data_IF_421533317311
#
_entry.id   IF_421533317311
#
_cell.length_a   1.000
_cell.length_b   1.000
_cell.length_c   1.000
_cell.angle_alpha   90.00
_cell.angle_beta   90.00
_cell.angle_gamma   90.00
#
_symmetry.space_group_name_H-M   'P 1'
#
loop_
_entity.id
_entity.type
_entity.pdbx_description
1 polymer ?
#
# COMPACT_ATOMS: atom_id res chain seq x y z
N UNK A 1 -33.45 26.95 49.48
CA UNK A 1 -33.00 25.57 50.08
C UNK A 1 -31.66 25.15 50.72
N UNK A 2 -31.79 24.97 52.09
CA UNK A 2 -29.63 24.81 52.76
C UNK A 2 -29.27 23.34 52.29
N UNK A 3 -28.59 23.42 51.15
CA UNK A 3 -27.84 22.14 50.92
C UNK A 3 -27.49 21.29 51.56
N UNK A 4 -27.10 21.68 52.73
CA UNK A 4 -26.21 20.81 53.95
C UNK A 4 -27.23 20.09 54.79
N UNK A 5 -28.71 20.42 55.08
CA UNK A 5 -29.91 19.96 55.61
C UNK A 5 -30.31 19.22 54.77
N UNK A 6 -30.34 19.37 53.45
CA UNK A 6 -30.58 18.16 52.55
C UNK A 6 -29.79 16.73 52.80
N UNK A 7 -28.55 17.10 52.37
CA UNK A 7 -27.32 16.22 52.59
C UNK A 7 -27.75 14.91 53.49
N UNK A 8 -27.55 16.20 54.73
CA UNK A 8 -28.13 15.35 55.99
C UNK A 8 -28.94 14.65 56.41
N UNK A 9 -29.97 15.08 55.94
CA UNK A 9 -31.49 13.90 56.31
C UNK A 9 -30.95 12.73 55.09
N UNK A 10 -31.03 12.79 53.52
CA UNK A 10 -30.67 11.87 52.55
C UNK A 10 -29.48 11.29 52.90
N UNK A 11 -28.85 11.13 53.89
CA UNK A 11 -27.12 10.82 53.86
C UNK A 11 -27.07 9.28 53.50
N UNK A 12 -28.07 8.43 54.59
CA UNK A 12 -28.13 7.13 54.29
C UNK A 12 -28.37 7.20 52.75
N UNK A 13 -29.69 7.44 52.55
CA UNK A 13 -30.14 6.97 50.91
C UNK A 13 -28.69 7.60 49.60
N UNK A 14 -28.12 8.26 49.86
CA UNK A 14 -26.98 9.12 49.27
C UNK A 14 -26.09 7.83 49.29
N UNK A 15 -25.90 7.41 50.01
CA UNK A 15 -24.27 6.55 51.02
C UNK A 15 -24.80 5.15 49.99
N UNK A 16 -26.23 4.99 50.53
CA UNK A 16 -26.38 3.45 49.75
C UNK A 16 -27.05 3.28 48.85
N UNK A 17 -27.01 4.61 47.67
CA UNK A 17 -27.24 4.70 46.49
C UNK A 17 -25.85 4.45 46.04
N UNK A 18 -24.71 5.45 46.21
CA UNK A 18 -23.65 5.25 46.03
C UNK A 18 -22.77 3.63 45.83
N UNK A 19 -22.99 2.93 47.42
CA UNK A 19 -22.52 1.77 47.10
C UNK A 19 -23.25 0.68 46.11
N UNK A 20 -24.55 0.80 46.06
CA UNK A 20 -25.43 0.25 45.00
C UNK A 20 -24.64 0.16 43.78
N UNK A 21 -24.36 1.30 43.28
CA UNK A 21 -24.07 1.88 41.94
C UNK A 21 -22.48 1.25 41.85
N UNK A 22 -21.59 1.47 42.86
CA UNK A 22 -20.70 0.83 42.99
C UNK A 22 -20.62 -0.82 42.80
N UNK A 23 -21.50 -1.65 43.07
CA UNK A 23 -21.59 -3.12 43.49
C UNK A 23 -22.07 -3.40 41.71
N UNK A 24 -23.04 -2.02 41.59
CA UNK A 24 -23.30 -2.78 39.88
C UNK A 24 -22.25 -2.73 39.09
N UNK A 25 -21.30 -1.82 39.13
CA UNK A 25 -19.88 -1.52 37.93
C UNK A 25 -18.92 -2.67 38.45
N UNK A 26 -18.57 -2.95 40.23
CA UNK A 26 -17.92 -4.62 39.97
C UNK A 26 -18.69 -5.46 39.84
N UNK A 27 -19.57 -5.78 39.58
CA UNK A 27 -20.27 -7.40 39.39
C UNK A 27 -20.35 -7.03 37.26
N UNK A 28 -20.74 -5.85 37.12
CA UNK A 28 -20.78 -5.96 35.55
C UNK A 28 -19.65 -5.86 35.35
N UNK A 29 -18.09 -5.72 35.52
CA UNK A 29 -17.03 -5.54 34.97
C UNK A 29 -16.52 -7.00 35.53
N UNK A 30 -16.51 -8.05 36.42
CA UNK A 30 -16.24 -9.11 36.58
C UNK A 30 -17.06 -10.12 36.02
N UNK A 31 -18.84 -10.10 35.46
CA UNK A 31 -19.28 -10.54 33.92
C UNK A 31 -18.26 -10.33 32.81
N UNK A 32 -18.09 -9.72 32.52
CA UNK A 32 -17.10 -8.90 31.20
C UNK A 32 -16.25 -9.97 31.39
N UNK A 33 -15.15 -10.02 32.22
CA UNK A 33 -14.01 -10.93 32.19
C UNK A 33 -13.90 -12.17 32.16
N UNK A 34 -15.53 -13.06 32.92
CA UNK A 34 -15.81 -14.32 32.83
C UNK A 34 -16.32 -14.51 31.58
N UNK A 35 -17.19 -13.55 31.12
CA UNK A 35 -17.20 -13.86 29.50
C UNK A 35 -16.29 -13.57 28.51
N UNK A 36 -15.06 -13.14 28.81
CA UNK A 36 -14.20 -13.71 28.03
C UNK A 36 -12.76 -14.52 27.96
N UNK A 37 -12.92 -15.08 29.31
CA UNK A 37 -11.65 -16.37 29.72
C UNK A 37 -13.08 -17.38 28.85
N UNK A 38 -14.27 -17.78 29.27
CA UNK A 38 -15.31 -18.26 28.34
C UNK A 38 -14.79 -18.43 26.71
N UNK A 39 -15.58 -17.30 26.55
CA UNK A 39 -15.27 -16.95 24.41
C UNK A 39 -13.51 -17.68 24.41
N UNK A 40 -12.86 -17.64 25.23
CA UNK A 40 -11.34 -17.44 25.02
C UNK A 40 -11.26 -19.48 24.89
N UNK A 41 -11.44 -20.31 25.81
CA UNK A 41 -11.69 -21.62 25.92
C UNK A 41 -12.45 -22.38 24.70
N UNK A 42 -13.09 -21.85 24.30
CA UNK A 42 -14.44 -21.80 23.46
C UNK A 42 -13.82 -22.41 21.77
N UNK A 43 -12.93 -21.59 21.79
CA UNK A 43 -12.32 -21.71 20.41
C UNK A 43 -11.54 -22.86 20.19
N UNK A 44 -11.81 -23.69 19.57
CA UNK A 44 -11.57 -24.71 19.27
C UNK A 44 -9.59 -24.56 18.80
N UNK A 45 -9.11 -25.24 19.76
CA UNK A 45 -7.39 -25.12 19.30
C UNK A 45 -7.08 -25.75 17.47
N UNK A 46 -7.32 -24.87 16.55
CA UNK A 46 -6.19 -25.15 15.42
C UNK A 46 -5.82 -26.52 15.32
N UNK A 47 -5.76 -27.80 14.35
CA UNK A 47 -5.22 -28.36 14.37
C UNK A 47 -3.87 -28.14 13.89
N UNK A 48 -3.06 -28.60 14.87
CA UNK A 48 -0.90 -27.97 15.17
C UNK A 48 -1.08 -28.77 13.24
N UNK A 49 -0.78 -27.11 12.93
CA UNK A 49 -0.36 -27.48 11.56
C UNK A 49 1.20 -28.56 11.36
N UNK A 50 1.68 -29.54 11.34
CA UNK A 50 2.74 -30.09 10.70
C UNK A 50 3.21 -29.12 10.14
N UNK A 51 4.56 -28.98 10.18
CA UNK A 51 5.31 -28.25 9.08
C UNK A 51 5.61 -28.70 8.15
N UNK A 52 5.18 -28.04 6.80
CA UNK A 52 5.41 -28.54 5.49
C UNK A 52 6.80 -28.85 5.32
N UNK A 53 7.02 -30.18 4.98
CA UNK A 53 8.38 -30.94 4.85
C UNK A 53 8.61 -30.79 3.64
N UNK A 54 10.15 -29.74 3.43
CA UNK A 54 10.50 -29.17 2.53
C UNK A 54 10.48 -29.75 1.41
N UNK A 55 10.77 -29.18 0.31
CA UNK A 55 10.02 -29.91 -1.03
C UNK A 55 11.16 -30.61 -1.52
N UNK A 56 11.31 -31.82 -1.98
CA UNK A 56 12.59 -32.63 -2.71
C UNK A 56 13.05 -31.89 -3.45
N UNK A 57 14.45 -31.98 -3.19
CA UNK A 57 15.15 -31.39 -4.93
C UNK A 57 14.69 -32.06 -6.36
N UNK A 58 13.88 -31.06 -6.62
CA UNK A 58 13.18 -31.38 -8.12
C UNK A 58 14.26 -31.33 -9.10
N UNK A 59 14.94 -32.46 -9.17
CA UNK A 59 15.65 -32.32 -10.52
C UNK A 59 15.26 -32.57 -12.02
N UNK A 60 13.91 -32.70 -11.36
CA UNK A 60 12.76 -32.11 -13.06
C UNK A 60 13.42 -31.04 -14.00
N UNK A 61 13.66 -30.90 -14.98
CA UNK A 61 13.48 -30.05 -15.98
C UNK A 61 12.27 -29.40 -15.98
N UNK A 62 12.39 -27.88 -16.06
CA UNK A 62 11.24 -27.56 -15.87
C UNK A 62 9.64 -28.18 -16.91
N UNK A 63 8.47 -28.47 -16.80
CA UNK A 63 7.69 -29.02 -17.65
C UNK A 63 7.48 -28.66 -18.99
N UNK A 64 8.03 -29.39 -20.05
CA UNK A 64 7.78 -28.97 -21.05
C UNK A 64 6.73 -29.57 -22.08
N UNK A 65 5.96 -28.81 -22.80
CA UNK A 65 4.65 -29.08 -23.77
C UNK A 65 5.36 -29.79 -24.98
N UNK A 66 6.19 -30.01 -24.97
CA UNK A 66 6.49 -30.54 -26.38
C UNK A 66 6.44 -31.83 -26.63
N UNK A 67 6.26 -33.08 -25.79
CA UNK A 67 5.78 -34.52 -26.09
C UNK A 67 4.01 -34.37 -26.44
N UNK A 68 3.65 -32.99 -25.63
CA UNK A 68 1.85 -33.08 -26.32
C UNK A 68 1.82 -32.54 -27.66
N UNK A 69 2.41 -31.85 -27.74
CA UNK A 69 2.35 -30.87 -29.15
C UNK A 69 3.01 -32.05 -29.89
N UNK A 70 4.26 -33.02 -29.88
CA UNK A 70 4.48 -33.93 -30.78
C UNK A 70 3.29 -35.00 -31.49
N UNK A 71 2.78 -35.02 -29.77
CA UNK A 71 1.75 -36.57 -30.51
C UNK A 71 0.12 -36.22 -30.43
N UNK A 72 0.13 -34.47 -30.76
CA UNK A 72 -0.93 -33.97 -31.13
C UNK A 72 -2.85 -34.75 -30.50
N UNK A 73 -2.71 -35.24 -29.71
CA UNK A 73 -3.88 -36.10 -28.74
C UNK A 73 -5.47 -35.43 -29.62
N UNK A 74 -5.24 -34.46 -30.06
CA UNK A 74 -6.38 -33.81 -30.60
C UNK A 74 -6.79 -33.83 -31.75
N UNK A 75 -5.83 -34.38 -32.84
CA UNK A 75 -5.70 -34.54 -34.16
C UNK A 75 -4.39 -34.98 -34.66
N UNK A 76 -5.12 -36.45 -33.95
CA UNK A 76 -4.17 -37.62 -34.84
C UNK A 76 -3.95 -37.79 -35.93
N UNK A 77 -4.66 -37.27 -36.88
CA UNK A 77 -4.96 -37.31 -38.30
C UNK A 77 -3.68 -36.01 -39.10
N UNK A 78 -3.49 -34.88 -38.60
CA UNK A 78 -3.08 -34.04 -39.05
C UNK A 78 -1.27 -34.40 -38.82
N UNK A 79 -0.74 -34.58 -37.46
CA UNK A 79 0.29 -34.39 -37.20
C UNK A 79 1.01 -34.03 -35.91
N UNK A 80 1.94 -33.83 -35.98
CA UNK A 80 2.69 -32.97 -35.27
C UNK A 80 2.39 -31.76 -34.88
N UNK A 81 2.02 -30.80 -34.30
CA UNK A 81 1.62 -29.11 -34.45
C UNK A 81 3.17 -28.38 -34.50
N UNK A 82 4.17 -28.90 -34.67
CA UNK A 82 5.37 -28.04 -34.60
C UNK A 82 6.06 -27.48 -35.57
N UNK A 83 6.89 -26.81 -35.68
CA UNK A 83 7.10 -26.06 -37.00
C UNK A 83 7.77 -27.35 -37.66
N UNK A 84 7.62 -27.56 -39.08
CA UNK A 84 8.57 -28.76 -40.32
C UNK A 84 9.89 -27.95 -39.94
N UNK A 85 10.34 -29.09 -39.76
CA UNK A 85 12.39 -29.14 -39.66
C UNK A 85 12.49 -28.83 -41.21
N UNK A 86 13.19 -27.28 -41.30
CA UNK A 86 13.99 -26.81 -42.37
C UNK A 86 12.98 -25.43 -42.52
N UNK A 87 11.64 -24.94 -42.35
CA UNK A 87 11.01 -23.95 -42.26
C UNK A 87 11.92 -23.01 -41.27
N UNK A 88 12.59 -21.73 -42.21
CA UNK A 88 12.66 -20.38 -41.54
C UNK A 88 11.40 -20.18 -40.56
N UNK A 89 11.70 -18.73 -39.58
CA UNK A 89 10.27 -18.73 -39.06
C UNK A 89 9.48 -17.56 -39.92
N UNK A 90 8.72 -18.01 -40.43
CA UNK A 90 7.53 -17.50 -41.08
C UNK A 90 7.10 -16.28 -40.37
N UNK A 91 7.32 -14.65 -40.85
CA UNK A 91 7.21 -13.70 -40.11
C UNK A 91 5.96 -13.61 -39.15
N UNK A 92 5.92 -13.36 -37.70
CA UNK A 92 4.76 -13.24 -36.60
C UNK A 92 3.66 -12.53 -37.55
N UNK A 93 2.91 -13.58 -37.54
CA UNK A 93 1.39 -13.06 -37.87
C UNK A 93 1.37 -12.20 -37.03
N UNK A 94 1.08 -10.80 -37.20
CA UNK A 94 0.49 -10.21 -35.86
C UNK A 94 -0.87 -9.94 -35.62
N UNK A 95 -0.48 -10.64 -34.37
CA UNK A 95 -1.60 -11.21 -33.75
C UNK A 95 -1.98 -10.44 -32.58
N UNK A 96 -1.40 -9.16 -32.60
CA UNK A 96 -1.43 -8.30 -31.67
C UNK A 96 -3.01 -7.45 -31.26
N UNK A 97 -3.80 -7.75 -32.37
CA UNK A 97 -5.12 -7.85 -32.35
C UNK A 97 -6.22 -8.67 -31.41
N UNK A 98 -5.82 -9.83 -31.05
CA UNK A 98 -6.24 -10.98 -30.36
C UNK A 98 -5.70 -10.40 -28.62
N UNK A 99 -4.81 -10.20 -28.30
CA UNK A 99 -4.82 -10.27 -27.20
C UNK A 99 -4.80 -8.47 -26.72
N UNK A 100 -5.99 -8.00 -25.56
CA UNK A 100 -5.70 -6.69 -25.43
C UNK A 100 -4.43 -6.27 -24.75
N UNK A 101 -3.67 -7.06 -24.17
CA UNK A 101 -2.40 -6.27 -23.65
C UNK A 101 -1.36 -6.09 -24.42
N UNK A 102 -1.66 -6.37 -25.81
CA UNK A 102 -0.11 -6.26 -27.05
C UNK A 102 -0.77 -4.97 -27.93
N UNK A 103 -1.58 -4.50 -27.17
CA UNK A 103 -2.05 -2.93 -28.09
C UNK A 103 -0.87 -1.92 -27.76
N UNK A 104 -0.60 -1.56 -28.66
CA UNK A 104 0.53 -0.14 -28.36
C UNK A 104 -0.21 0.91 -27.39
N UNK A 105 0.75 1.41 -26.94
CA UNK A 105 0.64 2.77 -25.61
C UNK A 105 -0.10 3.98 -26.50
N UNK A 106 -0.85 4.51 -26.23
CA UNK A 106 -1.84 5.61 -26.60
C UNK A 106 -1.12 6.76 -26.56
N UNK A 107 -0.76 7.14 -27.91
CA UNK A 107 0.04 8.26 -28.43
C UNK A 107 0.03 9.78 -27.12
N UNK A 108 -1.46 10.14 -26.38
CA UNK A 108 -1.94 11.24 -25.75
C UNK A 108 -2.39 11.11 -24.48
N UNK A 109 -1.90 12.00 -23.40
CA UNK A 109 -3.09 12.15 -22.22
C UNK A 109 -2.12 10.91 -20.60
N UNK A 110 -2.80 10.96 -19.85
CA UNK A 110 -2.80 9.98 -18.94
C UNK A 110 -3.69 9.82 -17.98
N UNK A 111 -3.95 8.42 -17.41
CA UNK A 111 -4.90 7.75 -16.82
C UNK A 111 -4.49 8.26 -14.98
N UNK A 112 -6.12 9.04 -14.67
CA UNK A 112 -5.28 9.63 -13.13
C UNK A 112 -5.94 9.24 -12.31
N UNK A 113 -6.72 8.19 -12.15
CA UNK A 113 -7.86 7.73 -11.57
C UNK A 113 -8.29 6.76 -12.20
N UNK A 114 -8.76 5.13 -11.50
CA UNK A 114 -9.53 4.44 -11.87
C UNK A 114 -10.61 3.90 -11.20
N UNK A 115 -12.01 3.55 -10.92
CA UNK A 115 -12.79 2.99 -9.88
C UNK A 115 -12.99 1.53 -10.94
N UNK A 116 -13.01 0.38 -10.23
CA UNK A 116 -13.19 -1.08 -11.16
C UNK A 116 -14.74 -1.33 -10.12
N UNK A 117 -15.93 -1.98 -10.55
CA UNK A 117 -16.26 -2.65 -10.29
C UNK A 117 -16.64 -4.05 -10.66
N UNK A 118 -17.58 -4.58 -9.96
CA UNK A 118 -17.58 -6.01 -10.57
C UNK A 118 -18.32 -5.95 -12.17
N UNK A 119 -19.29 -5.22 -11.95
CA UNK A 119 -20.06 -5.09 -13.67
C UNK A 119 -19.22 -3.59 -13.91
N UNK A 120 -18.71 -4.45 -15.08
CA UNK A 120 -18.06 -3.20 -16.17
C UNK A 120 -19.16 -2.19 -16.17
N UNK A 121 -20.16 -2.15 -16.65
CA UNK A 121 -21.20 -0.67 -17.25
C UNK A 121 -20.74 0.35 -15.79
N UNK A 122 -20.42 0.16 -14.81
CA UNK A 122 -20.45 1.03 -13.54
C UNK A 122 -18.96 1.02 -13.58
N UNK A 123 -17.99 0.71 -14.15
CA UNK A 123 -16.78 0.84 -13.79
C UNK A 123 -16.12 2.58 -14.45
N UNK A 124 -15.27 3.38 -14.32
CA UNK A 124 -15.26 4.51 -14.61
C UNK A 124 -13.71 4.83 -14.24
N UNK A 125 -12.56 5.49 -15.42
CA UNK A 125 -12.04 6.15 -15.16
C UNK A 125 -11.39 7.61 -15.50
N UNK A 126 -10.60 8.07 -14.81
CA UNK A 126 -10.48 9.67 -15.19
C UNK A 126 -9.50 9.98 -16.03
N UNK A 127 -9.37 10.02 -17.13
CA UNK A 127 -8.68 10.38 -18.41
C UNK A 127 -7.97 11.66 -18.22
N UNK A 128 -6.75 12.11 -18.10
CA UNK A 128 -6.63 13.76 -18.45
C UNK A 128 -5.95 13.85 -20.01
N UNK A 129 -6.54 14.44 -21.04
CA UNK A 129 -5.63 14.39 -22.01
C UNK A 129 -4.82 15.38 -22.13
N UNK A 130 -3.81 15.49 -22.95
CA UNK A 130 -2.57 15.76 -23.10
C UNK A 130 -3.04 17.86 -23.52
N UNK A 131 -2.27 18.58 -22.42
CA UNK A 131 -2.68 19.44 -22.35
C UNK A 131 -4.30 20.07 -22.06
N UNK A 132 -5.30 18.75 -21.79
CA UNK A 132 -6.61 19.35 -21.27
C UNK A 132 -7.47 18.77 -20.32
N UNK A 133 -8.36 19.12 -20.11
CA UNK A 133 -9.26 19.26 -18.51
C UNK A 133 -8.95 17.27 -18.32
N UNK A 134 -9.33 17.41 -17.04
CA UNK A 134 -9.31 15.83 -17.03
C UNK A 134 -10.91 15.20 -17.14
N UNK A 135 -11.35 14.29 -17.67
CA UNK A 135 -12.93 14.31 -18.52
C UNK A 135 -12.81 12.44 -17.45
N UNK A 136 -13.78 11.90 -17.39
CA UNK A 136 -14.32 10.87 -17.13
C UNK A 136 -15.13 10.34 -18.31
N UNK A 137 -14.25 9.06 -18.08
CA UNK A 137 -14.84 8.25 -19.12
C UNK A 137 -15.35 6.66 -18.76
N UNK A 138 -16.23 6.19 -19.32
CA UNK A 138 -16.47 5.03 -19.22
C UNK A 138 -16.50 4.12 -19.77
N UNK A 139 -17.10 2.90 -20.04
CA UNK A 139 -17.26 2.10 -20.68
C UNK A 139 -18.01 2.34 -22.20
N UNK A 140 -17.57 2.21 -23.51
CA UNK A 140 -18.43 2.42 -24.39
C UNK A 140 -18.60 4.24 -24.21
N UNK A 141 -18.18 5.11 -23.68
CA UNK A 141 -18.41 6.61 -23.79
C UNK A 141 -16.93 7.15 -24.56
N UNK A 142 -17.36 8.33 -25.18
CA UNK A 142 -16.08 8.79 -25.69
C UNK A 142 -15.13 9.99 -24.69
N UNK A 143 -14.10 10.13 -24.49
CA UNK A 143 -12.85 11.35 -24.09
C UNK A 143 -11.82 11.40 -24.95
N UNK A 144 -11.75 12.82 -25.04
CA UNK A 144 -10.83 13.41 -26.28
C UNK A 144 -11.03 12.39 -27.56
N UNK A 145 -12.01 12.39 -27.94
CA UNK A 145 -12.08 11.31 -29.33
C UNK A 145 -11.33 10.00 -29.65
N UNK A 146 -11.56 9.16 -28.55
CA UNK A 146 -11.38 8.34 -28.70
C UNK A 146 -12.38 7.45 -28.03
N UNK A 147 -12.93 6.61 -28.10
CA UNK A 147 -13.86 5.50 -27.40
C UNK A 147 -13.11 4.65 -26.32
N UNK A 148 -13.52 4.31 -25.46
CA UNK A 148 -13.45 3.81 -24.11
C UNK A 148 -13.98 2.11 -24.18
N UNK A 149 -13.29 1.42 -24.99
CA UNK A 149 -13.70 -0.05 -25.16
C UNK A 149 -13.86 -0.93 -23.67
N UNK A 150 -12.51 -0.86 -22.43
CA UNK A 150 -12.64 -1.24 -21.38
C UNK A 150 -11.72 -0.96 -20.11
N UNK A 151 -12.39 -1.11 -19.26
CA UNK A 151 -11.95 -0.62 -18.09
C UNK A 151 -10.91 -1.95 -17.23
N UNK A 152 -9.64 -2.01 -16.57
CA UNK A 152 -9.00 -2.46 -15.86
C UNK A 152 -9.00 -1.87 -14.64
N UNK A 153 -8.08 -2.95 -13.77
CA UNK A 153 -7.68 -2.42 -12.78
C UNK A 153 -6.23 -1.25 -12.43
N UNK A 154 -5.57 -0.99 -13.54
CA UNK A 154 -4.41 -1.31 -14.00
C UNK A 154 -4.25 0.15 -15.08
N UNK A 155 -5.40 -0.28 -16.36
CA UNK A 155 -4.99 0.29 -17.45
C UNK A 155 -6.64 0.49 -17.99
N UNK A 156 -6.77 1.35 -19.12
CA UNK A 156 -7.81 2.13 -20.10
C UNK A 156 -7.41 1.28 -21.62
N UNK A 157 -8.17 0.72 -22.08
CA UNK A 157 -8.18 0.69 -23.53
C UNK A 157 -9.04 1.34 -24.47
N UNK A 158 -8.54 1.66 -25.28
CA UNK A 158 -9.28 3.14 -25.86
C UNK A 158 -8.75 3.05 -27.68
N UNK A 159 -10.05 2.74 -28.32
CA UNK A 159 -10.52 2.65 -29.36
C UNK A 159 -10.54 3.95 -30.21
N UNK A 160 -9.63 4.15 -31.90
CA UNK A 160 -9.94 5.76 -31.82
C UNK A 160 -9.92 5.12 -33.73
N UNK A 161 -10.38 5.37 -34.48
CA UNK A 161 -10.20 4.93 -36.01
C UNK A 161 -10.57 3.10 -36.43
N UNK A 162 -10.91 2.58 -35.62
CA UNK A 162 -10.97 1.09 -35.81
C UNK A 162 -8.94 0.29 -34.57
N UNK A 163 -8.23 1.19 -34.66
CA UNK A 163 -7.00 1.06 -33.75
C UNK A 163 -7.30 0.98 -32.41
N UNK A 164 -7.26 0.04 -31.49
CA UNK A 164 -7.07 -0.13 -30.04
C UNK A 164 -5.80 0.40 -29.61
N UNK A 165 -5.59 0.76 -28.67
CA UNK A 165 -4.22 1.32 -27.61
C UNK A 165 -4.98 1.07 -26.11
N UNK A 166 -3.72 0.96 -25.07
CA UNK A 166 -3.98 0.72 -23.96
C UNK A 166 -3.43 2.52 -23.11
N UNK A 167 -3.59 2.56 -22.12
CA UNK A 167 -3.20 3.76 -21.19
C UNK A 167 -3.14 3.04 -19.35
N UNK A 168 -1.55 2.84 -19.28
CA UNK A 168 -1.63 2.17 -18.02
C UNK A 168 -2.07 3.57 -16.85
N UNK A 169 -2.24 3.49 -15.49
CA UNK A 169 -2.92 3.90 -14.36
C UNK A 169 -1.32 5.18 -14.26
N UNK A 170 -0.97 6.19 -14.05
CA UNK A 170 -0.02 7.29 -13.65
C UNK A 170 0.97 7.46 -14.53
N UNK A 171 1.42 6.38 -15.86
CA UNK A 171 2.31 6.41 -16.72
C UNK A 171 2.22 7.57 -17.56
N UNK A 172 2.72 8.56 -17.91
CA UNK A 172 2.44 9.10 -19.13
C UNK A 172 2.92 8.74 -20.39
N UNK A 173 1.93 8.73 -21.52
CA UNK A 173 2.40 7.49 -22.60
C UNK A 173 2.89 8.85 -23.47
N UNK A 174 4.04 8.14 -23.88
CA UNK A 174 5.06 9.18 -24.76
C UNK A 174 6.46 9.22 -24.20
N UNK A 175 6.97 8.68 -23.15
CA UNK A 175 8.86 8.23 -23.24
C UNK A 175 8.90 6.79 -23.11
N UNK A 176 8.00 6.07 -23.84
CA UNK A 176 8.88 4.56 -23.70
C UNK A 176 8.61 4.01 -24.55
N UNK A 177 8.83 4.49 -26.09
CA UNK A 177 8.62 3.19 -27.05
C UNK A 177 9.36 3.73 -28.44
N UNK A 178 10.89 4.32 -28.59
CA UNK A 178 11.86 4.28 -29.93
C UNK A 178 12.62 3.20 -29.07
N UNK A 179 12.28 2.49 -29.43
CA UNK A 179 13.62 1.39 -29.37
C UNK A 179 14.00 0.73 -30.90
N UNK A 180 14.72 1.21 -31.13
CA UNK A 180 14.84 0.87 -32.72
C UNK A 180 16.28 -0.12 -32.41
N UNK A 181 16.74 -1.76 -32.80
CA UNK A 181 17.58 -2.40 -32.64
C UNK A 181 18.54 -2.02 -33.42
N UNK A 182 19.74 -1.40 -32.37
CA UNK A 182 21.15 -0.83 -33.06
C UNK A 182 21.77 -2.57 -32.94
N UNK A 183 22.56 -2.68 -34.60
CA UNK A 183 23.83 -3.61 -34.15
C UNK A 183 24.87 -3.26 -33.00
N UNK A 184 25.47 -4.81 -33.04
CA UNK A 184 26.15 -4.58 -31.74
C UNK A 184 27.66 -4.32 -32.10
N UNK A 185 28.26 -2.86 -31.51
CA UNK A 185 29.61 -2.86 -32.05
C UNK A 185 30.57 -1.82 -30.58
N UNK A 186 31.40 -1.83 -30.40
CA UNK A 186 32.27 -2.36 -29.49
C UNK A 186 32.18 -1.71 -27.97
N UNK A 187 32.46 -2.41 -27.29
CA UNK A 187 33.23 -2.04 -25.98
C UNK A 187 34.43 -1.24 -25.78
N UNK A 188 33.81 0.54 -25.32
CA UNK A 188 34.36 1.35 -24.79
C UNK A 188 34.40 1.55 -23.54
N UNK A 189 35.25 2.45 -23.17
CA UNK A 189 35.56 1.91 -21.57
C UNK A 189 34.41 2.96 -20.13
N UNK A 190 34.62 2.27 -19.20
CA UNK A 190 33.34 2.24 -18.16
C UNK A 190 33.19 3.62 -18.11
N UNK A 191 32.68 4.31 -18.71
CA UNK A 191 31.92 5.82 -18.55
C UNK A 191 30.74 6.14 -17.16
N UNK A 192 31.87 6.70 -16.25
CA UNK A 192 31.24 7.06 -14.62
C UNK A 192 29.92 7.40 -14.46
N UNK A 193 29.47 6.40 -13.94
CA UNK A 193 27.70 6.90 -13.09
C UNK A 193 27.37 8.32 -12.82
N UNK A 194 26.74 8.55 -14.05
CA UNK A 194 25.73 10.12 -13.71
C UNK A 194 26.05 9.68 -11.94
N UNK A 195 26.21 11.02 -11.35
CA UNK A 195 26.11 11.41 -10.14
C UNK A 195 24.62 10.93 -9.91
N UNK A 196 24.34 10.10 -8.70
CA UNK A 196 23.13 9.93 -8.69
C UNK A 196 22.50 11.25 -7.73
N UNK A 197 21.25 11.78 -8.38
CA UNK A 197 21.09 12.99 -8.07
C UNK A 197 20.76 13.12 -6.93
N UNK A 198 21.63 13.55 -5.64
CA UNK A 198 21.38 14.10 -4.37
C UNK A 198 20.01 15.03 -4.19
N UNK A 199 19.25 14.55 -3.82
CA UNK A 199 18.05 15.55 -2.87
C UNK A 199 17.53 16.47 -4.17
N UNK A 200 16.25 16.38 -4.08
CA UNK A 200 15.26 17.10 -3.92
C UNK A 200 14.38 16.70 -2.87
N UNK A 201 14.96 16.81 -1.61
CA UNK A 201 14.32 16.58 0.21
C UNK A 201 12.71 17.22 -0.46
N UNK A 202 11.94 16.43 -0.65
CA UNK A 202 10.75 17.01 0.06
C UNK A 202 10.05 17.65 1.33
N UNK A 203 11.44 17.85 2.15
CA UNK A 203 11.42 18.54 2.96
C UNK A 203 11.61 19.91 3.03
N UNK A 204 10.44 20.49 2.60
CA UNK A 204 11.04 22.74 3.02
C UNK A 204 12.44 22.49 3.94
N UNK A 205 13.32 23.09 3.48
CA UNK A 205 14.72 23.37 3.75
C UNK A 205 14.81 23.74 5.65
N UNK A 206 13.64 24.64 6.05
CA UNK A 206 13.44 25.19 7.17
C UNK A 206 13.57 24.07 8.23
N UNK A 207 12.36 23.54 8.09
CA UNK A 207 12.27 22.19 8.80
C UNK A 207 13.13 21.09 8.62
N UNK A 208 13.85 20.66 7.69
CA UNK A 208 15.41 19.94 7.26
C UNK A 208 16.77 20.38 8.33
N UNK A 209 16.76 21.86 8.51
CA UNK A 209 17.72 22.43 9.07
C UNK A 209 17.26 22.42 10.85
N UNK A 210 15.93 22.22 11.26
CA UNK A 210 15.49 22.31 12.45
C UNK A 210 15.65 20.66 13.15
N UNK A 211 16.03 19.60 12.33
CA UNK A 211 15.82 17.99 13.06
C UNK A 211 17.57 17.66 12.82
N UNK A 212 17.84 17.13 14.34
CA UNK A 212 19.12 16.81 14.92
C UNK A 212 19.07 15.85 15.11
N UNK A 213 19.76 14.78 14.46
CA UNK A 213 20.18 13.71 15.15
C UNK A 213 21.07 13.54 16.66
N UNK A 214 20.69 12.68 17.30
CA UNK A 214 21.21 13.19 18.82
C UNK A 214 22.08 11.85 19.02
N UNK A 215 21.33 10.32 18.89
CA UNK A 215 21.77 9.42 18.29
C UNK A 215 21.23 8.40 17.17
N UNK A 216 21.20 7.28 17.17
CA UNK A 216 20.85 6.24 16.00
C UNK A 216 19.51 6.29 15.78
N UNK A 217 19.08 6.31 16.76
CA UNK A 217 17.83 6.02 17.63
C UNK A 217 16.94 7.32 17.83
N UNK A 218 17.53 7.97 17.94
CA UNK A 218 17.53 9.40 18.64
C UNK A 218 17.20 10.75 18.15
N UNK A 219 16.42 11.34 18.20
CA UNK A 219 16.22 12.84 17.45
C UNK A 219 15.30 14.23 18.01
N UNK A 220 16.12 14.87 17.95
CA UNK A 220 15.25 16.27 18.75
C UNK A 220 14.83 17.11 17.12
N UNK A 221 14.07 17.39 16.98
CA UNK A 221 13.31 18.60 16.31
C UNK A 221 12.59 20.18 17.17
N UNK A 222 12.99 21.18 16.69
CA UNK A 222 12.29 22.13 17.24
C UNK A 222 11.00 22.01 17.14
N UNK A 223 10.26 22.96 18.19
CA UNK A 223 8.53 22.89 18.54
C UNK A 223 8.53 23.47 17.05
N UNK A 224 8.76 24.48 16.85
CA UNK A 224 8.07 25.14 15.49
C UNK A 224 8.01 24.45 14.62
N UNK A 225 9.10 23.69 13.94
CA UNK A 225 9.11 22.76 13.19
C UNK A 225 8.35 21.68 13.08
N UNK A 226 8.22 20.96 14.44
CA UNK A 226 6.85 19.90 14.45
C UNK A 226 5.68 20.08 14.42
N UNK A 227 5.40 21.40 14.74
CA UNK A 227 4.34 22.44 14.51
C UNK A 227 3.60 22.19 12.67
N UNK A 228 4.63 23.06 11.92
CA UNK A 228 4.82 23.00 10.80
C UNK A 228 4.40 22.00 10.36
N UNK A 229 4.91 20.35 10.79
CA UNK A 229 4.54 19.19 10.06
C UNK A 229 3.60 18.53 10.47
N UNK A 230 2.88 18.51 11.80
CA UNK A 230 1.44 18.32 12.17
C UNK A 230 0.24 19.78 11.51
N UNK A 231 0.75 20.97 10.88
CA UNK A 231 -0.36 21.95 10.40
C UNK A 231 -0.10 21.29 8.92
N UNK A 232 1.37 20.94 8.37
CA UNK A 232 1.43 20.60 6.59
C UNK A 232 0.66 19.05 6.51
N UNK A 233 -0.22 18.04 6.61
CA UNK A 233 -0.47 16.42 6.62
C UNK A 233 0.12 16.47 5.09
N UNK A 234 0.15 16.88 4.15
CA UNK A 234 0.49 16.69 2.83
C UNK A 234 2.19 16.50 2.90
N UNK A 235 2.96 16.66 3.44
CA UNK A 235 4.50 16.51 3.43
C UNK A 235 4.60 15.28 4.10
N UNK A 236 3.64 14.77 5.00
CA UNK A 236 3.74 13.35 4.95
C UNK A 236 2.65 12.17 4.16
N UNK A 237 1.79 13.05 4.15
CA UNK A 237 1.07 11.78 2.98
C UNK A 237 1.38 12.18 1.41
N UNK A 238 2.07 12.65 1.20
CA UNK A 238 2.23 12.59 -0.28
C UNK A 238 3.85 11.73 -0.65
N UNK A 239 4.50 11.61 0.90
CA UNK A 239 5.80 11.04 0.69
C UNK A 239 6.33 9.80 1.33
N UNK A 240 4.97 9.57 2.35
CA UNK A 240 4.44 7.99 2.82
C UNK A 240 3.09 7.29 2.99
N UNK A 241 3.21 6.26 2.78
CA UNK A 241 2.09 5.82 3.10
C UNK A 241 1.88 5.03 4.44
N UNK A 242 0.91 4.51 5.64
CA UNK A 242 0.52 3.93 6.01
C UNK A 242 -0.53 2.61 5.68
N UNK A 243 -0.20 1.33 5.43
CA UNK A 243 -1.25 0.13 5.47
C UNK A 243 -0.94 -0.81 6.62
N UNK A 244 -2.56 -1.00 6.99
CA UNK A 244 -2.66 -1.94 8.06
C UNK A 244 -2.07 -3.32 7.51
N UNK A 245 -0.88 -4.20 8.43
CA UNK A 245 -0.67 -5.53 8.58
C UNK A 245 -1.37 -6.48 8.89
N UNK A 246 -1.70 -7.34 8.42
CA UNK A 246 -2.77 -8.56 8.81
C UNK A 246 -1.52 -9.94 9.51
N UNK A 247 -2.08 -10.46 10.46
CA UNK A 247 -1.33 -12.11 10.62
C UNK A 247 -3.07 -12.65 11.14
N UNK A 248 -3.46 -13.34 10.20
CA UNK A 248 -4.56 -13.49 10.07
C UNK A 248 -5.51 -12.70 10.19
N UNK A 249 -7.06 -12.84 11.21
CA UNK A 249 -7.66 -11.85 10.91
C UNK A 249 -7.71 -10.45 11.89
N UNK A 250 -5.81 -10.45 12.33
CA UNK A 250 -5.73 -9.29 13.39
C UNK A 250 -4.79 -8.83 12.69
N UNK A 251 -4.74 -7.15 12.89
CA UNK A 251 -4.13 -6.25 12.37
C UNK A 251 -2.97 -5.96 13.93
N UNK A 252 -2.26 -6.35 13.21
CA UNK A 252 -0.60 -6.16 13.85
C UNK A 252 -0.21 -5.26 13.88
N UNK A 253 -0.02 -4.24 13.06
CA UNK A 253 0.32 -2.63 12.95
C UNK A 253 0.66 -2.09 11.89
N UNK A 254 0.98 -0.96 11.25
CA UNK A 254 0.97 -0.29 10.32
C UNK A 254 2.29 -0.19 9.57
N UNK A 255 2.50 -0.81 8.41
CA UNK A 255 3.56 -0.85 7.79
C UNK A 255 3.67 0.40 6.81
N UNK A 256 4.85 0.88 7.43
CA UNK A 256 5.58 2.34 6.43
C UNK A 256 5.60 2.19 5.48
N UNK A 257 5.60 2.62 4.20
CA UNK A 257 6.12 2.85 2.79
C UNK A 257 6.85 4.54 3.38
N UNK A 258 8.39 4.50 3.02
CA UNK A 258 8.60 6.28 3.07
C UNK A 258 9.51 6.10 1.85
N UNK A 259 9.43 7.46 1.42
CA UNK A 259 10.14 7.92 0.19
C UNK A 259 11.37 8.75 0.62
N UNK A 260 12.59 8.16 -0.03
CA UNK A 260 13.68 8.98 0.40
C UNK A 260 13.70 10.73 0.77
N UNK A 261 14.24 11.12 1.15
CA UNK A 261 13.93 12.49 1.62
C UNK A 261 13.05 13.20 1.82
N UNK A 262 12.05 12.37 2.59
CA UNK A 262 11.21 12.55 3.26
C UNK A 262 10.96 13.01 4.81
N UNK A 263 10.01 13.66 5.65
CA UNK A 263 9.63 13.95 6.49
C UNK A 263 9.98 12.52 7.84
N UNK A 264 9.64 11.67 7.30
CA UNK A 264 9.63 10.62 8.49
C UNK A 264 10.71 9.77 8.27
N UNK A 265 11.23 9.76 7.07
CA UNK A 265 12.95 9.57 7.00
C UNK A 265 13.75 10.16 7.54
N UNK A 266 13.13 11.35 7.71
CA UNK A 266 14.65 12.58 8.31
C UNK A 266 14.07 11.96 10.25
N UNK A 267 13.18 11.52 10.37
CA UNK A 267 12.78 11.29 12.11
C UNK A 267 13.07 9.98 12.21
N UNK A 268 13.94 9.26 11.22
CA UNK A 268 14.45 8.27 11.52
C UNK A 268 13.89 6.70 11.24
N UNK A 269 12.32 6.88 10.76
CA UNK A 269 11.63 5.79 10.04
C UNK A 269 11.61 5.36 8.39
N UNK A 270 11.67 4.35 8.92
CA UNK A 270 12.53 3.80 7.13
C UNK A 270 11.35 2.80 6.55
N UNK A 271 11.49 2.91 5.27
CA UNK A 271 10.63 2.13 4.04
C UNK A 271 10.58 0.45 4.81
N UNK A 272 9.34 -0.09 5.06
CA UNK A 272 9.50 -1.45 5.63
C UNK A 272 9.10 -1.50 6.93
N UNK A 273 9.54 -0.22 7.61
CA UNK A 273 9.10 -0.47 9.11
C UNK A 273 7.77 -0.73 9.97
N UNK A 274 7.63 -2.06 10.34
CA UNK A 274 6.18 -2.31 10.92
C UNK A 274 5.65 -1.42 12.38
N UNK A 275 5.53 -0.28 12.09
CA UNK A 275 4.71 0.32 13.64
C UNK A 275 3.99 -0.55 14.37
N UNK A 276 4.13 -0.75 15.38
CA UNK A 276 3.21 -0.97 16.73
C UNK A 276 2.32 -0.29 17.58
N UNK A 277 3.29 0.66 18.01
CA UNK A 277 2.52 1.02 19.33
C UNK A 277 2.99 3.00 18.95
N UNK A 278 2.66 3.99 19.53
CA UNK A 278 3.41 5.14 19.57
C UNK A 278 3.02 5.85 21.36
N UNK A 279 3.67 6.24 21.54
CA UNK A 279 3.56 6.61 23.51
C UNK A 279 2.89 5.82 23.63
N UNK A 280 3.17 4.33 23.65
CA UNK A 280 2.52 3.30 24.68
C UNK A 280 0.90 3.05 24.30
N UNK A 281 0.92 3.63 22.95
CA UNK A 281 -1.04 3.50 22.31
C UNK A 281 -0.36 2.65 21.43
N UNK A 282 -0.93 1.18 21.30
CA UNK A 282 -1.05 0.53 20.14
C UNK A 282 -1.93 1.24 19.33
N UNK A 283 -1.32 0.70 17.59
CA UNK A 283 -2.08 1.21 16.72
C UNK A 283 -2.88 -0.45 15.87
N UNK A 284 -2.75 -1.21 16.13
CA UNK A 284 -3.26 -1.87 15.75
C UNK A 284 -5.12 -1.58 15.80
N UNK A 285 -5.67 -0.38 16.75
CA UNK A 285 -6.72 -0.18 16.60
C UNK A 285 -6.96 1.26 15.62
N UNK A 286 -7.94 1.49 14.98
CA UNK A 286 -8.09 2.29 14.38
C UNK A 286 -8.80 3.98 15.03
N UNK A 287 -9.40 3.53 15.96
CA UNK A 287 -9.75 4.72 17.57
C UNK A 287 -8.41 4.83 17.86
N UNK A 288 -7.56 4.05 18.56
CA UNK A 288 -6.48 4.19 19.05
C UNK A 288 -5.07 4.76 18.52
N UNK A 289 -5.10 4.51 16.73
CA UNK A 289 -4.66 5.44 16.15
C UNK A 289 -4.66 6.91 15.95
N UNK A 290 -6.33 6.80 15.75
CA UNK A 290 -6.98 8.63 16.26
C UNK A 290 -6.37 9.43 17.46
N UNK A 291 -6.32 8.53 18.24
CA UNK A 291 -6.09 9.12 19.74
C UNK A 291 -4.02 8.93 19.68
N UNK A 292 -3.53 8.59 19.57
CA UNK A 292 -2.27 8.50 19.50
C UNK A 292 -2.02 9.55 18.35
N UNK A 293 -2.45 10.01 17.31
CA UNK A 293 -2.05 11.07 15.94
C UNK A 293 -2.36 12.35 17.20
N UNK A 294 -3.56 12.70 18.01
CA UNK A 294 -3.76 13.93 18.98
C UNK A 294 -3.26 13.60 19.82
N UNK A 295 -2.08 12.60 20.20
CA UNK A 295 -1.61 13.11 21.59
C UNK A 295 0.01 13.56 21.30
N UNK A 296 0.34 12.98 19.77
CA UNK A 296 1.95 13.25 19.08
C UNK A 296 2.01 14.75 19.37
N UNK A 297 0.87 15.35 18.86
CA UNK A 297 0.66 17.01 18.58
C UNK A 297 0.90 17.70 19.80
N UNK A 298 0.37 17.48 20.97
CA UNK A 298 0.89 17.93 22.09
C UNK A 298 2.32 17.57 23.22
N UNK A 299 2.18 16.30 22.48
CA UNK A 299 3.48 15.70 23.57
C UNK A 299 5.11 16.40 23.05
N UNK A 300 5.64 16.50 24.15
CA UNK A 300 6.70 16.98 24.15
C UNK A 300 8.54 15.67 24.04
N UNK A 301 7.86 14.61 23.89
CA UNK A 301 8.41 13.47 23.85
C UNK A 301 7.70 11.91 23.00
N UNK A 302 7.92 12.02 21.67
CA UNK A 302 7.51 10.94 21.28
C UNK A 302 8.20 9.14 21.46
N UNK A 303 7.80 8.31 21.52
CA UNK A 303 8.49 6.80 21.19
C UNK A 303 7.80 6.16 20.79
N UNK A 304 8.35 5.59 19.37
CA UNK A 304 7.64 4.70 18.64
C UNK A 304 9.00 3.47 18.60
N UNK A 305 7.47 1.96 18.45
CA UNK A 305 8.02 1.30 18.50
C UNK A 305 7.77 0.32 17.12
N UNK A 306 9.14 0.20 16.77
CA UNK A 306 8.87 -0.29 14.80
C UNK A 306 9.32 -1.29 15.25
N UNK A 307 8.74 -2.86 14.34
CA UNK A 307 9.55 -3.90 14.01
C UNK A 307 10.15 -3.45 12.44
N UNK A 308 11.50 -3.39 12.32
CA UNK A 308 12.27 -3.63 11.29
C UNK A 308 13.57 -4.72 10.97
N UNK A 309 12.74 -5.47 10.16
CA UNK A 309 13.49 -6.50 9.29
C UNK A 309 13.50 -7.49 10.55
N UNK A 310 12.26 -7.84 11.13
CA UNK A 310 12.16 -8.54 12.17
C UNK A 310 12.31 -8.40 13.57
N UNK A 311 12.88 -7.33 13.81
CA UNK A 311 13.93 -6.95 15.35
C UNK A 311 12.84 -5.66 15.78
N UNK A 312 12.59 -5.72 17.13
CA UNK A 312 11.79 -4.57 17.83
C UNK A 312 12.96 -3.65 17.80
N UNK A 313 12.66 -1.93 16.90
CA UNK A 313 13.49 -1.15 17.35
C UNK A 313 12.68 0.07 18.02
N UNK A 314 13.36 0.51 18.89
CA UNK A 314 12.78 1.98 19.60
C UNK A 314 13.29 3.42 18.84
N UNK A 315 12.35 4.22 18.25
CA UNK A 315 12.67 5.37 17.92
C UNK A 315 11.98 6.43 19.05
N UNK A 316 13.13 7.44 19.11
CA UNK A 316 12.72 8.50 19.87
C UNK A 316 12.92 10.13 19.81
N UNK A 317 11.79 11.20 19.76
CA UNK A 317 11.91 12.19 19.13
C UNK A 317 11.61 13.14 20.27
N UNK A 318 12.60 14.04 20.37
CA UNK A 318 12.29 14.65 21.71
C UNK A 318 11.69 16.01 21.23
N UNK A 319 11.02 16.49 21.35
CA UNK A 319 10.54 18.04 20.56
C UNK A 319 10.43 19.45 21.77
N UNK A 320 11.61 19.87 21.03
CA UNK A 320 12.28 21.33 21.63
C UNK A 320 11.39 22.59 21.74
#
# INVERSE_FOLDING_TARGET
MNPDAFVKRRFATILGGMVAVSAYFQASGLSHLIAYQIARDSIPSAPRATAPAGPPPSGDPPPSAAPILERNPFDSITGPLGPPPGAAPAGQADLSHLDPYLAPPCDKGRVVLIAMSEDPEWSFAAIKAEGGPTALGRRGGEVAGRKVEDIAWDRVWLTSGGARCQMELGKKTGEEDKAEPRPPEPSEPPRATPPRRSGKSSVPPEIAASIKRVGDLEIDIDRTAAEKIFDNPELVTSTSSAVPEMRGDQVVGLKMTVKPGSVLESLGVQSGDLVKSVNSIDLTDPQKAMMAYSRMRSDKSLSFVVERDGRPVRLRVNVR
#
